data_IF_905209252882
#
_entry.id   IF_905209252882
#
_cell.length_a   1.000
_cell.length_b   1.000
_cell.length_c   1.000
_cell.angle_alpha   90.00
_cell.angle_beta   90.00
_cell.angle_gamma   90.00
#
_symmetry.space_group_name_H-M   'P 1'
#
loop_
_entity.id
_entity.type
_entity.pdbx_description
1 polymer ?
#
# COMPACT_ATOMS: atom_id res chain seq x y z
N UNK A 1 13.09 -31.23 2.62
CA UNK A 1 11.82 -30.85 3.29
C UNK A 1 12.64 -29.21 2.92
N UNK A 2 12.07 -28.42 1.92
CA UNK A 2 12.41 -26.81 1.73
C UNK A 2 12.14 -26.53 3.78
N UNK A 3 13.00 -25.99 4.58
CA UNK A 3 12.77 -25.29 5.59
C UNK A 3 12.03 -23.68 5.05
N UNK A 4 10.91 -23.57 5.12
CA UNK A 4 9.85 -22.47 5.02
C UNK A 4 10.91 -21.33 6.00
N UNK A 5 11.42 -20.14 5.40
CA UNK A 5 11.98 -18.88 6.05
C UNK A 5 11.08 -18.47 7.29
N UNK A 6 11.43 -18.14 8.37
CA UNK A 6 11.07 -17.48 9.71
C UNK A 6 10.06 -16.23 9.15
N UNK A 7 10.27 -15.74 7.86
CA UNK A 7 9.45 -14.81 7.68
C UNK A 7 7.71 -14.91 7.17
N UNK A 8 8.24 -16.29 6.31
CA UNK A 8 6.97 -16.66 5.49
C UNK A 8 6.12 -17.58 6.44
N UNK A 9 6.38 -17.86 7.73
CA UNK A 9 5.53 -18.38 8.74
C UNK A 9 4.84 -17.40 9.66
N UNK A 10 5.75 -16.09 10.15
CA UNK A 10 5.16 -15.04 10.56
C UNK A 10 4.13 -14.44 9.33
N UNK A 11 4.21 -14.17 8.68
CA UNK A 11 3.33 -13.45 7.12
C UNK A 11 2.27 -14.12 7.34
N UNK A 12 2.02 -15.61 7.59
CA UNK A 12 0.78 -17.04 7.84
C UNK A 12 -0.34 -16.36 8.23
N UNK A 13 0.60 -16.20 9.70
CA UNK A 13 -0.13 -15.74 11.10
C UNK A 13 -1.06 -14.38 10.83
N UNK A 14 -0.01 -13.20 10.28
CA UNK A 14 -0.26 -11.95 9.90
C UNK A 14 -1.37 -11.79 9.14
N UNK A 15 -1.57 -12.61 8.17
CA UNK A 15 -2.68 -12.78 6.97
C UNK A 15 -3.70 -13.84 7.76
N UNK A 16 -3.56 -14.64 8.07
CA UNK A 16 -4.94 -15.02 9.19
C UNK A 16 -4.98 -14.35 10.22
N UNK A 17 -5.27 -13.63 11.03
CA UNK A 17 -4.80 -12.40 12.09
C UNK A 17 -6.12 -11.72 11.13
N UNK A 18 -5.91 -11.20 10.28
CA UNK A 18 -6.01 -10.08 8.80
C UNK A 18 -7.33 -10.11 8.62
N UNK A 19 -7.51 -11.70 8.19
CA UNK A 19 -8.66 -12.06 7.41
C UNK A 19 -9.75 -12.25 8.52
N UNK A 20 -9.19 -12.79 10.17
CA UNK A 20 -10.25 -12.54 11.41
C UNK A 20 -10.70 -11.17 11.69
N UNK A 21 -10.03 -10.33 11.36
CA UNK A 21 -10.55 -9.21 12.01
C UNK A 21 -11.59 -8.32 11.80
N UNK A 22 -12.25 -7.60 12.94
CA UNK A 22 -13.22 -7.37 13.21
C UNK A 22 -13.75 -6.09 13.97
N UNK A 23 -12.57 -5.06 13.97
CA UNK A 23 -12.31 -4.24 14.38
C UNK A 23 -13.11 -2.92 13.79
N UNK A 24 -13.91 -3.18 12.36
CA UNK A 24 -14.20 -1.75 11.95
C UNK A 24 -15.98 -2.31 11.60
N UNK A 25 -16.57 -2.25 12.75
CA UNK A 25 -17.62 -2.60 12.14
C UNK A 25 -18.59 -2.55 10.82
N UNK A 26 -18.44 -1.25 10.00
CA UNK A 26 -18.82 -0.66 8.94
C UNK A 26 -18.04 -1.64 7.47
N UNK A 27 -16.57 -2.15 8.19
CA UNK A 27 -16.38 -3.18 7.28
C UNK A 27 -16.19 -4.38 7.33
N UNK A 28 -16.69 -5.32 8.39
CA UNK A 28 -16.88 -6.31 8.94
C UNK A 28 -17.48 -7.55 7.61
N UNK A 29 -18.20 -6.97 6.99
CA UNK A 29 -18.37 -8.13 5.37
C UNK A 29 -17.08 -7.93 4.27
N UNK A 30 -16.43 -6.94 4.45
CA UNK A 30 -15.35 -6.41 3.82
C UNK A 30 -14.14 -8.27 3.93
N UNK A 31 -13.28 -8.45 2.74
CA UNK A 31 -12.15 -8.84 2.92
C UNK A 31 -11.21 -8.22 3.46
N UNK A 32 -10.29 -8.67 4.60
CA UNK A 32 -8.89 -8.28 4.26
C UNK A 32 -8.33 -8.34 2.92
N UNK A 33 -7.32 -7.60 2.45
CA UNK A 33 -6.50 -7.53 1.42
C UNK A 33 -4.81 -8.11 2.04
N UNK A 34 -4.71 -8.95 2.39
CA UNK A 34 -3.39 -9.03 2.70
C UNK A 34 -3.29 -10.77 2.55
N UNK A 35 -2.33 -11.16 1.65
CA UNK A 35 -1.72 -12.58 1.23
C UNK A 35 -0.31 -12.24 0.70
N UNK A 36 -0.19 -13.71 -0.03
CA UNK A 36 0.99 -13.87 -0.90
C UNK A 36 0.83 -13.42 -2.13
N UNK A 37 -0.36 -12.90 -2.77
CA UNK A 37 -0.54 -12.11 -4.07
C UNK A 37 -0.28 -10.67 -3.78
N UNK A 38 0.43 -10.20 -2.49
CA UNK A 38 0.58 -9.02 -2.33
C UNK A 38 2.07 -8.68 -2.93
N UNK A 39 2.69 -9.39 -3.31
CA UNK A 39 4.26 -9.47 -3.61
C UNK A 39 5.58 -10.44 -3.04
N UNK A 40 6.40 -9.81 -2.87
CA UNK A 40 7.78 -10.34 -2.57
C UNK A 40 7.73 -9.89 -1.46
N UNK A 41 8.20 -10.69 0.02
CA UNK A 41 8.19 -11.04 1.52
C UNK A 41 9.56 -10.82 1.70
N UNK A 42 10.89 -10.36 0.74
CA UNK A 42 11.98 -9.95 1.02
C UNK A 42 12.18 -8.83 -0.06
N UNK A 43 10.74 -8.40 -0.84
CA UNK A 43 11.55 -7.12 -1.51
C UNK A 43 11.93 -6.02 -0.52
N UNK A 44 12.68 -5.29 -0.86
CA UNK A 44 13.24 -4.32 -0.73
C UNK A 44 12.83 -2.84 -0.74
N UNK A 45 11.37 -2.75 -1.49
CA UNK A 45 10.70 -1.67 -1.40
C UNK A 45 9.41 -2.22 -1.48
N UNK A 46 8.40 -1.74 0.07
CA UNK A 46 7.39 -1.96 -0.03
C UNK A 46 6.15 -0.33 -0.53
N UNK A 47 5.17 -0.78 -0.94
CA UNK A 47 4.27 0.30 -1.65
C UNK A 47 3.18 0.73 -0.63
N UNK A 48 3.12 1.38 -0.35
CA UNK A 48 1.19 1.70 1.25
C UNK A 48 0.84 2.23 0.22
N UNK A 49 -0.95 1.91 -0.28
CA UNK A 49 -1.68 2.54 -0.96
C UNK A 49 -2.80 3.03 -0.35
N UNK A 50 -4.09 3.83 -0.23
CA UNK A 50 -4.89 3.64 0.47
C UNK A 50 -5.64 2.73 1.07
N UNK A 51 -6.75 2.28 0.11
CA UNK A 51 -7.52 1.06 0.58
C UNK A 51 -7.81 -0.14 -0.88
N UNK A 52 -8.14 -0.88 -0.81
CA UNK A 52 -8.42 -2.42 -1.43
C UNK A 52 -9.77 -1.08 -2.58
N UNK A 53 -9.18 -1.06 -3.72
CA UNK A 53 -10.81 -0.66 -4.90
C UNK A 53 -11.72 -1.60 -4.92
N UNK A 54 -13.40 -0.98 -5.17
CA UNK A 54 -13.86 -2.08 -5.46
C UNK A 54 -14.07 -2.93 -6.41
N UNK A 55 -13.54 -2.26 -8.21
CA UNK A 55 -13.08 -2.38 -9.08
C UNK A 55 -11.73 -3.59 -9.24
N UNK A 56 -10.81 -3.09 -8.54
CA UNK A 56 -9.62 -3.44 -8.57
C UNK A 56 -9.22 -4.71 -7.29
N UNK A 57 -8.52 -4.51 -6.46
CA UNK A 57 -8.34 -5.10 -5.09
C UNK A 57 -9.51 -5.61 -4.42
N UNK A 58 -10.73 -5.29 -4.47
CA UNK A 58 -11.56 -5.32 -3.99
C UNK A 58 -12.57 -6.60 -4.39
N UNK A 59 -12.14 -6.75 -5.28
CA UNK A 59 -12.60 -7.94 -6.43
C UNK A 59 -11.72 -8.80 -6.58
N UNK A 60 -10.61 -9.18 -6.96
CA UNK A 60 -9.21 -9.75 -7.48
C UNK A 60 -8.57 -10.47 -6.27
N UNK A 61 -8.87 -9.82 -5.23
CA UNK A 61 -7.85 -10.21 -4.02
C UNK A 61 -6.37 -9.62 -4.30
N UNK A 62 -6.08 -9.48 -5.17
CA UNK A 62 -4.68 -8.36 -5.78
C UNK A 62 -4.67 -7.34 -5.64
N UNK A 63 -3.70 -6.61 -4.99
CA UNK A 63 -3.27 -4.96 -4.95
C UNK A 63 -3.14 -4.39 -6.46
N UNK A 64 -3.68 -3.23 -6.64
CA UNK A 64 -3.43 -2.81 -7.90
C UNK A 64 -3.46 -3.51 -9.07
N UNK A 65 -4.49 -4.67 -9.03
CA UNK A 65 -5.09 -5.48 -10.46
C UNK A 65 -6.52 -5.43 -10.45
N UNK A 66 -6.70 -5.36 -11.68
CA UNK A 66 -8.27 -5.36 -12.17
C UNK A 66 -9.43 -4.25 -12.49
N UNK A 67 -8.22 -2.83 -12.10
CA UNK A 67 -8.81 -1.47 -12.45
C UNK A 67 -7.78 -0.56 -13.21
N UNK A 68 -8.04 0.41 -13.93
CA UNK A 68 -7.21 1.50 -14.63
C UNK A 68 -6.06 1.96 -13.47
N UNK A 69 -6.44 1.97 -12.18
CA UNK A 69 -5.14 2.32 -11.01
C UNK A 69 -4.22 1.53 -11.35
N UNK A 70 -4.51 0.35 -11.52
CA UNK A 70 -3.29 -1.06 -11.54
C UNK A 70 -2.62 -0.87 -12.36
N UNK A 71 -3.36 -0.69 -14.09
CA UNK A 71 -2.58 -0.85 -15.50
C UNK A 71 -1.63 0.36 -14.74
N UNK A 72 -2.04 1.52 -15.01
CA UNK A 72 -1.06 2.60 -14.70
C UNK A 72 -0.04 2.06 -13.60
N UNK A 73 -0.32 1.77 -12.61
CA UNK A 73 1.06 1.30 -11.19
C UNK A 73 1.90 0.55 -11.72
N UNK A 74 1.50 -0.73 -12.81
CA UNK A 74 2.47 -1.94 -13.59
C UNK A 74 3.25 -0.64 -14.74
N UNK A 75 2.56 -0.10 -15.37
CA UNK A 75 3.36 1.05 -16.14
C UNK A 75 4.72 1.62 -15.65
N UNK A 76 4.38 2.31 -14.27
CA UNK A 76 5.39 3.39 -13.70
C UNK A 76 6.27 2.15 -13.09
N UNK A 77 5.97 0.84 -12.59
CA UNK A 77 6.42 -0.10 -12.14
C UNK A 77 8.13 -0.66 -13.78
N UNK A 78 7.42 -0.61 -14.50
CA UNK A 78 8.28 -1.37 -15.42
C UNK A 78 9.06 0.01 -16.16
N UNK A 79 8.55 1.35 -16.07
CA UNK A 79 8.76 2.40 -16.74
C UNK A 79 10.11 2.86 -15.49
N UNK A 80 10.92 2.03 -14.60
CA UNK A 80 11.76 1.75 -13.74
C UNK A 80 12.37 0.60 -13.64
N UNK A 81 12.04 -0.52 -14.55
CA UNK A 81 12.94 -1.79 -14.84
C UNK A 81 12.60 -2.85 -13.79
N UNK A 82 11.20 -2.11 -12.86
CA UNK A 82 10.57 -3.03 -11.97
C UNK A 82 9.52 -3.75 -12.38
N UNK A 83 9.11 -4.61 -11.58
CA UNK A 83 8.13 -5.36 -12.11
C UNK A 83 7.22 -6.03 -10.44
N UNK A 84 6.07 -6.66 -10.39
CA UNK A 84 5.23 -6.99 -8.98
C UNK A 84 5.99 -8.01 -8.10
N UNK A 85 7.07 -8.98 -8.70
CA UNK A 85 7.48 -9.97 -8.13
C UNK A 85 9.25 -8.91 -7.50
N UNK A 86 9.46 -7.49 -7.89
CA UNK A 86 10.33 -7.30 -6.90
C UNK A 86 10.02 -6.15 -5.80
N UNK A 87 8.78 -6.15 -5.89
CA UNK A 87 8.10 -5.61 -4.87
C UNK A 87 6.97 -6.16 -3.50
N UNK A 88 6.21 -5.40 -2.37
CA UNK A 88 5.57 -5.88 -1.85
C UNK A 88 4.38 -4.41 -1.79
N UNK A 89 3.15 -4.89 -2.03
CA UNK A 89 2.01 -3.66 -1.76
C UNK A 89 1.27 -4.17 -0.63
N UNK A 90 0.76 -3.17 -0.22
CA UNK A 90 0.10 -3.42 1.09
C UNK A 90 -1.07 -1.80 1.17
N UNK A 91 -1.77 -1.70 2.08
CA UNK A 91 -2.42 -0.53 2.46
C UNK A 91 -2.64 -0.13 3.67
N UNK A 92 -2.95 1.42 3.48
CA UNK A 92 -3.46 2.26 4.94
C UNK A 92 -4.25 1.38 5.52
N UNK A 93 -5.39 1.10 4.38
CA UNK A 93 -6.67 -0.13 5.43
C UNK A 93 -6.60 -1.41 4.64
N UNK A 94 -7.21 -2.31 4.98
CA UNK A 94 -6.87 -3.81 4.66
C UNK A 94 -8.02 -4.26 3.90
N UNK A 95 -9.15 -3.68 4.74
CA UNK A 95 -10.38 -4.00 4.29
C UNK A 95 -11.06 -2.59 2.74
N UNK A 96 -11.79 -3.21 2.03
CA UNK A 96 -12.37 -1.74 0.98
C UNK A 96 -13.40 -0.86 1.62
N UNK A 97 -13.55 0.30 1.64
CA UNK A 97 -14.40 1.02 2.52
C UNK A 97 -15.03 1.68 1.66
N UNK A 98 -16.86 0.67 1.31
CA UNK A 98 -17.75 1.41 0.35
C UNK A 98 -18.78 1.81 1.72
N UNK A 99 -19.39 3.06 0.84
CA UNK A 99 -20.61 3.57 0.64
C UNK A 99 -21.37 4.05 0.17
N UNK A 100 -22.87 3.25 0.26
CA UNK A 100 -23.53 3.16 -0.92
C UNK A 100 -23.03 2.66 -2.52
N UNK A 101 -22.82 1.56 -2.20
CA UNK A 101 -22.06 0.86 -3.48
C UNK A 101 -20.61 1.37 -3.87
N UNK A 102 -20.20 2.50 -3.40
CA UNK A 102 -19.00 3.36 -4.00
C UNK A 102 -17.78 3.02 -3.35
N UNK A 103 -16.67 3.74 -3.86
CA UNK A 103 -14.89 3.83 -2.58
C UNK A 103 -15.66 4.79 -1.67
N UNK A 104 -15.46 4.75 -0.49
CA UNK A 104 -15.08 5.88 0.29
C UNK A 104 -13.30 6.37 0.55
N UNK A 105 -13.26 6.83 1.52
CA UNK A 105 -12.04 7.16 1.70
C UNK A 105 -12.63 6.29 3.20
N UNK A 106 -11.46 6.27 3.68
CA UNK A 106 -10.98 5.53 4.79
C UNK A 106 -11.26 6.46 6.07
N UNK A 107 -12.14 6.12 6.68
CA UNK A 107 -12.07 6.74 8.33
C UNK A 107 -10.36 6.69 8.89
N UNK A 108 -10.24 7.90 9.83
CA UNK A 108 -9.10 7.66 10.79
C UNK A 108 -9.51 6.59 11.79
N UNK A 109 -10.45 6.21 11.83
CA UNK A 109 -10.36 5.40 13.08
C UNK A 109 -9.98 3.86 12.79
N UNK A 110 -10.49 3.88 11.14
CA UNK A 110 -10.25 2.34 10.23
C UNK A 110 -8.78 2.63 9.90
N UNK A 111 -8.33 3.58 9.41
CA UNK A 111 -6.65 3.57 9.45
C UNK A 111 -5.68 2.99 10.71
N UNK A 112 -5.79 3.73 11.98
CA UNK A 112 -5.57 3.32 13.23
C UNK A 112 -5.77 1.75 13.49
N UNK A 113 -7.27 1.34 13.08
CA UNK A 113 -7.40 0.18 13.90
C UNK A 113 -6.32 -0.79 13.06
N UNK A 114 -6.09 -0.38 11.74
CA UNK A 114 -5.53 -1.22 10.44
C UNK A 114 -3.80 -0.95 10.90
N UNK A 115 -3.70 0.10 11.41
CA UNK A 115 -1.78 0.37 11.93
C UNK A 115 -1.26 -0.85 12.63
N UNK A 116 -1.66 -1.84 13.11
CA UNK A 116 -0.91 -2.65 13.57
C UNK A 116 -0.65 -3.74 12.57
N UNK A 117 -1.41 -3.98 11.61
CA UNK A 117 -1.19 -4.88 10.33
C UNK A 117 -0.06 -4.24 9.63
N UNK A 118 -0.06 -3.08 9.34
CA UNK A 118 1.28 -2.09 8.72
C UNK A 118 2.14 -2.45 8.91
N UNK A 119 2.31 -2.36 10.63
CA UNK A 119 3.47 -2.29 11.38
C UNK A 119 4.51 -3.74 11.42
N UNK A 120 3.39 -4.48 11.75
CA UNK A 120 4.16 -5.95 11.24
C UNK A 120 4.11 -6.29 10.01
N UNK A 121 3.75 -5.98 8.90
CA UNK A 121 4.14 -6.08 8.05
C UNK A 121 5.63 -5.59 7.37
N UNK A 122 5.91 -4.46 7.63
CA UNK A 122 7.07 -3.83 7.72
C UNK A 122 8.00 -4.31 8.51
N UNK A 123 7.74 -4.87 9.34
CA UNK A 123 8.49 -5.51 10.28
C UNK A 123 8.85 -7.28 10.03
N UNK A 124 8.12 -7.52 9.27
CA UNK A 124 8.83 -8.89 8.55
C UNK A 124 8.95 -8.83 7.44
N UNK A 125 8.80 -7.55 6.68
CA UNK A 125 9.82 -7.57 5.05
C UNK A 125 10.77 -6.93 5.19
N UNK A 126 11.02 -5.92 6.26
CA UNK A 126 12.18 -5.14 6.59
C UNK A 126 12.73 -4.42 5.55
N UNK A 127 12.04 -3.66 4.67
CA UNK A 127 12.57 -2.88 3.59
C UNK A 127 13.18 -1.64 3.57
N UNK A 128 13.98 -1.42 2.64
CA UNK A 128 14.89 -0.28 2.88
C UNK A 128 14.32 0.96 2.21
N UNK A 129 13.15 1.02 1.41
CA UNK A 129 12.08 2.05 1.26
C UNK A 129 11.09 2.12 1.31
N UNK A 130 9.84 2.47 2.14
CA UNK A 130 8.50 2.32 2.05
C UNK A 130 8.02 3.55 0.97
N UNK A 131 7.21 2.98 -0.22
CA UNK A 131 6.59 4.40 -1.04
C UNK A 131 5.39 4.93 -0.62
N UNK A 132 4.75 5.79 -0.42
CA UNK A 132 3.10 5.43 -0.01
C UNK A 132 2.71 6.51 -1.41
N UNK A 133 2.11 6.07 -1.74
CA UNK A 133 0.83 6.21 -2.80
C UNK A 133 -0.17 7.27 -2.37
N UNK A 134 -0.35 8.23 -2.35
CA UNK A 134 -1.76 8.87 -2.39
C UNK A 134 -1.59 9.38 -0.58
N UNK A 135 -1.92 10.03 -0.47
CA UNK A 135 -1.98 11.57 1.07
C UNK A 135 -2.96 10.34 2.01
N UNK A 136 -3.63 9.14 2.10
CA UNK A 136 -4.49 7.93 3.09
C UNK A 136 -2.59 7.04 3.23
N UNK A 137 -2.04 7.09 2.24
CA UNK A 137 -1.00 6.06 2.52
C UNK A 137 -0.15 6.96 3.69
N UNK A 138 0.19 7.82 3.02
CA UNK A 138 0.77 8.31 3.91
C UNK A 138 0.73 8.81 5.30
N UNK A 139 -0.76 9.23 5.42
CA UNK A 139 -1.30 9.39 6.61
C UNK A 139 -0.93 7.95 7.56
N UNK A 140 -1.16 6.69 7.30
CA UNK A 140 -1.44 5.97 8.03
C UNK A 140 0.90 5.90 8.07
N UNK A 141 1.72 6.13 7.28
CA UNK A 141 2.92 6.21 8.07
C UNK A 141 2.54 7.26 8.94
N UNK A 142 2.57 8.21 8.67
CA UNK A 142 2.46 8.95 9.85
C UNK A 142 2.09 9.01 11.15
N UNK A 143 1.04 8.27 10.88
CA UNK A 143 0.38 7.23 12.38
C UNK A 143 1.54 6.65 13.05
N UNK A 144 2.26 5.99 12.49
CA UNK A 144 3.40 4.87 12.57
C UNK A 144 4.76 5.74 13.06
N UNK A 145 4.99 6.48 12.33
CA UNK A 145 5.89 7.46 13.07
C UNK A 145 6.18 8.48 13.63
N UNK A 146 5.15 9.16 14.41
CA UNK A 146 4.67 9.96 14.42
C UNK A 146 4.73 11.71 14.37
N UNK A 147 5.23 11.63 13.01
CA UNK A 147 5.73 12.41 11.68
C UNK A 147 4.10 13.17 11.24
N UNK A 148 4.44 14.08 10.67
CA UNK A 148 3.18 15.07 10.37
C UNK A 148 3.22 15.63 8.61
N UNK A 149 4.00 14.70 7.84
CA UNK A 149 4.01 15.10 6.38
C UNK A 149 2.96 15.34 5.73
N UNK A 150 3.02 16.35 4.78
CA UNK A 150 2.23 16.57 3.56
C UNK A 150 2.31 16.06 2.10
N UNK A 151 1.74 15.31 1.69
CA UNK A 151 1.98 15.07 0.22
C UNK A 151 2.28 16.02 -0.88
N UNK A 152 1.88 17.00 -0.73
CA UNK A 152 1.91 18.39 -1.56
C UNK A 152 3.11 19.36 -1.43
N UNK A 153 4.10 18.95 0.07
CA UNK A 153 4.99 18.96 0.80
C UNK A 153 6.22 18.25 -0.09
N UNK A 154 5.89 17.46 0.31
CA UNK A 154 7.35 15.91 0.32
C UNK A 154 7.09 15.08 -0.74
N UNK A 155 6.23 15.35 -1.63
CA UNK A 155 5.72 14.79 -2.96
C UNK A 155 7.49 14.38 -3.82
N UNK A 156 7.81 13.28 -3.71
CA UNK A 156 9.41 12.66 -4.75
C UNK A 156 10.59 13.10 -3.50
N UNK A 157 10.36 13.27 -2.61
CA UNK A 157 11.57 13.51 -1.65
C UNK A 157 11.82 12.15 -0.94
N UNK A 158 12.76 11.86 -0.74
CA UNK A 158 13.37 10.64 0.01
C UNK A 158 13.36 11.22 1.42
N UNK A 159 12.29 11.03 2.92
CA UNK A 159 12.38 11.03 3.86
C UNK A 159 13.17 10.30 4.81
N UNK A 160 13.85 10.60 5.71
CA UNK A 160 14.76 9.63 6.82
C UNK A 160 13.41 9.20 7.75
N UNK A 161 12.98 8.01 7.89
CA UNK A 161 13.13 6.97 9.29
C UNK A 161 13.55 6.53 9.92
N UNK A 162 13.23 5.79 11.00
CA UNK A 162 14.66 5.26 12.09
C UNK A 162 14.87 3.56 10.87
N UNK A 163 14.09 2.95 10.30
CA UNK A 163 13.79 1.71 9.34
C UNK A 163 14.45 1.41 8.13
N UNK A 164 13.43 2.90 7.33
CA UNK A 164 13.60 2.69 6.12
C UNK A 164 13.71 4.01 5.70
N UNK A 165 14.03 4.53 4.11
CA UNK A 165 13.94 6.05 3.25
C UNK A 165 12.26 5.52 3.21
N UNK A 166 11.25 6.98 3.75
CA UNK A 166 10.34 6.93 3.36
C UNK A 166 10.05 8.16 1.57
N UNK A 167 9.10 7.40 0.75
CA UNK A 167 8.96 8.37 0.17
C UNK A 167 7.47 8.47 -0.78
N UNK A 168 7.05 9.42 -0.46
CA UNK A 168 4.97 10.20 -0.42
C UNK A 168 5.47 10.35 -2.66
N UNK A 169 4.50 9.41 -2.71
CA UNK A 169 4.23 9.71 -4.31
C UNK A 169 2.61 9.85 -4.28
N UNK A 170 2.15 10.22 -5.46
CA UNK A 170 0.89 10.71 -5.48
C UNK A 170 0.07 9.35 -6.08
N UNK A 171 -1.06 8.80 -6.00
CA UNK A 171 -1.75 7.79 -6.30
C UNK A 171 -1.77 7.48 -7.92
N UNK A 172 -1.84 6.41 -8.71
CA UNK A 172 -1.77 6.38 -9.77
C UNK A 172 -3.47 6.61 -10.35
N UNK A 173 -4.38 6.66 -9.66
CA UNK A 173 -5.69 6.58 -10.29
C UNK A 173 -5.92 7.08 -11.59
N UNK A 174 -6.80 7.33 -12.20
CA UNK A 174 -7.67 7.94 -13.22
C UNK A 174 -7.74 9.80 -13.20
N UNK A 175 -8.45 9.99 -11.66
CA UNK A 175 -8.39 11.32 -10.89
C UNK A 175 -7.25 11.91 -11.22
N UNK A 176 -6.50 11.28 -10.50
CA UNK A 176 -5.31 12.09 -10.53
C UNK A 176 -3.77 12.27 -11.45
N UNK A 177 -3.70 11.28 -12.47
CA UNK A 177 -3.22 10.81 -13.58
C UNK A 177 -3.96 12.08 -14.54
N UNK A 178 -5.43 12.19 -14.57
CA UNK A 178 -6.02 13.57 -15.14
C UNK A 178 -6.06 15.15 -14.98
N UNK A 179 -5.84 15.28 -13.76
CA UNK A 179 -6.24 16.25 -13.18
C UNK A 179 -5.26 16.73 -11.82
N UNK A 180 -4.19 16.10 -11.37
CA UNK A 180 -3.44 16.56 -10.38
C UNK A 180 -2.10 17.03 -10.58
N UNK A 181 -1.32 15.11 -11.02
CA UNK A 181 -0.56 14.73 -11.09
C UNK A 181 -0.10 13.50 -12.75
N UNK A 182 0.47 14.35 -13.81
CA UNK A 182 0.01 13.59 -14.82
C UNK A 182 1.06 12.48 -15.03
N UNK A 183 0.63 11.49 -15.50
CA UNK A 183 1.38 10.19 -15.72
C UNK A 183 2.94 10.47 -16.11
N UNK A 184 3.19 11.31 -16.76
CA UNK A 184 4.53 11.66 -17.21
C UNK A 184 5.18 11.84 -15.98
N UNK A 185 4.55 12.74 -15.35
CA UNK A 185 5.31 13.33 -13.92
C UNK A 185 5.10 12.33 -13.00
N UNK A 186 4.46 11.32 -13.12
CA UNK A 186 4.59 10.02 -12.12
C UNK A 186 5.73 9.57 -12.35
N UNK A 187 5.86 8.96 -13.85
CA UNK A 187 7.18 8.38 -14.06
C UNK A 187 8.49 9.51 -13.84
N UNK A 188 8.50 10.53 -13.99
CA UNK A 188 9.52 11.17 -13.27
C UNK A 188 10.10 10.86 -11.77
N UNK A 189 8.94 10.98 -10.65
CA UNK A 189 8.65 10.54 -9.67
C UNK A 189 8.75 8.83 -9.10
N UNK A 190 8.58 8.33 -9.87
CA UNK A 190 8.86 6.82 -9.53
C UNK A 190 10.67 6.67 -9.94
N UNK A 191 11.42 7.80 -10.63
CA UNK A 191 12.64 6.97 -10.86
C UNK A 191 13.73 7.74 -8.92
N UNK A 192 12.57 8.32 -8.34
CA UNK A 192 13.52 8.54 -7.09
C UNK A 192 13.35 7.02 -6.29
N UNK A 193 12.84 6.16 -6.74
CA UNK A 193 12.50 4.55 -5.83
C UNK A 193 14.12 4.03 -5.99
N UNK A 194 14.83 4.35 -7.39
CA UNK A 194 16.19 3.21 -7.62
C UNK A 194 17.04 4.63 -7.32
#
# INVERSE_FOLDING_TARGET
MKQIAPESSAFKILEKKAASCRLCPALADQPAILSPANGNLNAEIVFVAEAPGRLGAGRTGIPFHGDKSGENFETLLAHIGLSRADVFITNAALCNPLENGSNRRPKTSEIKNCSPFLRATLEIIHPQIVVTLGSVGLQALNLLLGTRYQLNKEVAKKLSAPEFSLLPLYHPSPRVTNWMRPLAQQKKDFKKIT
#
